data_IF_687874041025
#
_entry.id   IF_687874041025
#
_cell.length_a   1.000
_cell.length_b   1.000
_cell.length_c   1.000
_cell.angle_alpha   90.00
_cell.angle_beta   90.00
_cell.angle_gamma   90.00
#
_symmetry.space_group_name_H-M   'P 1'
#
loop_
_entity.id
_entity.type
_entity.pdbx_description
1 polymer ?
#
# COMPACT_ATOMS: atom_id res chain seq x y z
N UNK A 1 -6.23 -86.86 -8.28
CA UNK A 1 -5.97 -88.06 -9.82
C UNK A 1 -5.52 -87.48 -10.96
N UNK A 2 -3.88 -87.86 -10.86
CA UNK A 2 -3.57 -88.61 -12.18
C UNK A 2 -3.31 -87.39 -12.95
N UNK A 3 -2.11 -86.72 -12.77
CA UNK A 3 -0.71 -87.11 -13.42
C UNK A 3 -0.71 -87.04 -15.22
N UNK A 4 0.49 -86.22 -16.09
CA UNK A 4 1.54 -86.35 -15.48
C UNK A 4 2.26 -85.54 -16.82
N UNK A 5 3.18 -84.52 -17.20
CA UNK A 5 5.22 -84.81 -17.71
C UNK A 5 5.20 -84.47 -19.06
N UNK A 6 6.16 -83.83 -19.24
CA UNK A 6 6.61 -84.00 -20.76
C UNK A 6 7.08 -83.05 -21.90
N UNK A 7 8.00 -82.24 -22.38
CA UNK A 7 9.16 -82.21 -22.45
C UNK A 7 9.30 -81.11 -22.96
N UNK A 8 10.63 -80.01 -22.91
CA UNK A 8 11.51 -79.55 -23.49
C UNK A 8 12.46 -80.25 -24.80
N UNK A 9 12.35 -79.48 -25.89
CA UNK A 9 14.05 -78.67 -26.07
C UNK A 9 14.31 -78.12 -27.02
N UNK A 10 15.15 -76.96 -26.97
CA UNK A 10 16.47 -76.41 -27.49
C UNK A 10 15.91 -75.74 -28.83
N UNK A 11 16.48 -74.37 -28.74
CA UNK A 11 17.32 -73.86 -30.07
C UNK A 11 16.84 -72.05 -29.81
N UNK A 12 17.38 -71.06 -29.57
CA UNK A 12 18.60 -71.15 -29.89
C UNK A 12 18.85 -69.61 -31.35
N UNK A 13 19.23 -68.61 -30.67
CA UNK A 13 19.29 -67.19 -31.81
C UNK A 13 18.08 -66.00 -31.67
N UNK A 14 18.00 -65.10 -31.15
CA UNK A 14 17.45 -63.81 -31.14
C UNK A 14 17.28 -62.81 -30.44
N UNK A 15 18.60 -62.86 -29.65
CA UNK A 15 19.02 -61.86 -28.30
C UNK A 15 20.18 -61.02 -28.47
N UNK A 16 19.87 -60.20 -30.04
CA UNK A 16 20.41 -58.93 -30.57
C UNK A 16 19.79 -58.00 -30.90
N UNK A 17 18.40 -57.82 -31.32
CA UNK A 17 17.44 -56.79 -32.37
C UNK A 17 16.84 -55.88 -31.36
N UNK A 18 16.36 -56.49 -30.14
CA UNK A 18 15.21 -55.57 -28.78
C UNK A 18 16.05 -54.32 -28.19
N UNK A 19 16.89 -55.15 -27.90
CA UNK A 19 17.67 -53.90 -26.73
C UNK A 19 18.25 -52.37 -27.47
N UNK A 20 18.09 -52.87 -29.35
CA UNK A 20 18.56 -51.22 -29.81
C UNK A 20 17.34 -50.30 -30.39
N UNK A 21 15.68 -50.83 -30.36
CA UNK A 21 14.72 -50.27 -30.23
C UNK A 21 14.31 -49.34 -28.94
N UNK A 22 15.04 -49.90 -27.96
CA UNK A 22 14.34 -49.33 -26.52
C UNK A 22 15.22 -47.87 -26.14
N UNK A 23 16.39 -48.01 -26.86
CA UNK A 23 17.27 -46.91 -26.74
C UNK A 23 16.81 -45.40 -27.74
N UNK A 24 16.27 -45.94 -28.85
CA UNK A 24 15.73 -45.30 -29.82
C UNK A 24 14.27 -44.63 -29.45
N UNK A 25 13.32 -44.92 -28.65
CA UNK A 25 12.50 -44.32 -27.80
C UNK A 25 12.52 -43.69 -26.76
N UNK A 26 13.37 -43.58 -26.37
CA UNK A 26 14.21 -42.75 -25.00
C UNK A 26 14.71 -41.34 -24.97
N UNK A 27 14.87 -41.19 -26.50
CA UNK A 27 15.34 -39.89 -27.15
C UNK A 27 14.40 -38.93 -27.74
N UNK A 28 12.97 -39.01 -27.47
CA UNK A 28 12.14 -38.44 -27.88
C UNK A 28 11.31 -38.02 -26.91
N UNK A 29 11.17 -38.08 -25.78
CA UNK A 29 10.60 -37.50 -24.80
C UNK A 29 11.24 -36.58 -23.89
N UNK A 30 12.16 -35.91 -24.20
CA UNK A 30 12.64 -35.28 -23.51
C UNK A 30 12.91 -34.05 -24.44
N UNK A 31 11.57 -32.67 -24.39
CA UNK A 31 11.43 -31.27 -24.62
C UNK A 31 10.25 -31.39 -24.62
N UNK A 32 9.39 -31.75 -24.06
CA UNK A 32 8.09 -31.16 -23.37
C UNK A 32 8.51 -30.07 -22.29
N UNK A 33 9.14 -28.85 -22.15
CA UNK A 33 9.16 -28.16 -20.61
C UNK A 33 8.06 -28.32 -20.51
N UNK A 34 7.37 -28.86 -19.64
CA UNK A 34 6.19 -28.99 -18.39
C UNK A 34 6.49 -27.17 -18.08
N UNK A 35 5.75 -26.41 -18.61
CA UNK A 35 5.63 -25.05 -18.00
C UNK A 35 4.41 -26.01 -16.58
N UNK A 36 5.20 -26.03 -15.36
CA UNK A 36 5.31 -25.63 -13.84
C UNK A 36 4.12 -24.97 -14.08
N UNK A 37 2.93 -25.32 -13.72
CA UNK A 37 1.91 -23.93 -13.06
C UNK A 37 3.26 -23.79 -11.59
N UNK A 38 4.03 -22.84 -11.80
CA UNK A 38 4.66 -22.07 -10.54
C UNK A 38 3.55 -21.34 -9.75
N UNK A 39 3.46 -21.87 -8.74
CA UNK A 39 2.64 -21.27 -7.60
C UNK A 39 3.06 -19.49 -7.76
N UNK A 40 1.83 -19.01 -7.56
CA UNK A 40 2.75 -17.56 -7.87
C UNK A 40 3.08 -16.97 -6.43
N UNK A 41 4.33 -16.47 -7.11
CA UNK A 41 5.70 -15.70 -6.22
C UNK A 41 4.61 -14.55 -5.46
N UNK A 42 4.21 -14.72 -4.24
CA UNK A 42 3.51 -14.52 -3.43
C UNK A 42 4.89 -13.69 -2.69
N UNK A 43 4.54 -12.06 -1.98
CA UNK A 43 5.79 -11.37 -1.01
C UNK A 43 5.31 -12.09 0.49
N UNK A 44 6.96 -12.53 0.81
CA UNK A 44 6.20 -13.23 1.49
C UNK A 44 7.65 -12.62 2.83
N UNK A 45 7.33 -12.49 4.13
CA UNK A 45 8.16 -12.08 5.05
C UNK A 45 9.30 -12.88 5.41
N UNK A 46 10.89 -13.08 6.37
CA UNK A 46 11.66 -14.00 6.85
C UNK A 46 12.66 -13.16 7.04
N UNK A 47 12.90 -12.79 8.70
CA UNK A 47 14.30 -12.19 8.93
C UNK A 47 14.73 -11.14 8.95
N UNK A 48 12.93 -10.13 9.22
CA UNK A 48 13.09 -8.91 8.55
C UNK A 48 13.27 -8.18 7.54
N UNK A 49 12.60 -9.20 6.50
CA UNK A 49 13.22 -8.41 5.22
C UNK A 49 11.87 -9.30 4.77
N UNK A 50 11.46 -8.43 3.32
CA UNK A 50 10.74 -9.11 2.16
C UNK A 50 11.76 -10.18 1.18
N UNK A 51 10.45 -10.97 0.37
CA UNK A 51 11.48 -12.51 -0.29
C UNK A 51 10.10 -12.09 -1.41
N UNK A 52 10.48 -12.50 -2.51
CA UNK A 52 9.62 -12.71 -4.24
C UNK A 52 10.07 -13.92 -3.98
N UNK A 53 9.79 -15.10 -4.25
CA UNK A 53 9.92 -16.25 -4.83
C UNK A 53 11.26 -16.23 -3.48
N UNK A 54 12.73 -16.99 -4.02
CA UNK A 54 13.93 -17.21 -2.85
C UNK A 54 14.62 -15.65 -3.23
N UNK A 55 14.32 -14.54 -3.53
CA UNK A 55 15.00 -13.33 -3.79
C UNK A 55 14.42 -12.34 -3.30
N UNK A 56 15.49 -11.32 -2.06
CA UNK A 56 15.39 -10.37 -1.02
C UNK A 56 14.70 -9.41 -1.86
N UNK A 57 13.26 -9.21 -1.63
CA UNK A 57 12.59 -8.19 -2.16
C UNK A 57 12.20 -6.73 -2.01
N UNK A 58 13.02 -5.42 -2.62
CA UNK A 58 13.16 -4.08 -1.74
C UNK A 58 12.67 -3.17 -3.03
N UNK A 59 11.82 -2.78 -2.32
CA UNK A 59 10.92 -1.61 -3.12
C UNK A 59 10.97 0.42 -3.06
N UNK A 60 10.52 1.04 -3.98
CA UNK A 60 10.32 2.18 -4.48
C UNK A 60 8.80 1.90 -5.00
N UNK A 61 7.84 2.27 -4.12
CA UNK A 61 6.59 2.36 -4.24
C UNK A 61 5.17 3.78 -4.33
N UNK A 62 4.80 4.31 -4.90
CA UNK A 62 3.25 5.19 -4.90
C UNK A 62 2.44 5.05 -4.30
N UNK A 63 1.94 6.21 -3.36
CA UNK A 63 0.49 6.15 -3.18
C UNK A 63 -0.40 6.36 -4.44
N UNK A 64 -1.21 5.56 -5.31
CA UNK A 64 -1.94 5.59 -5.85
C UNK A 64 -3.70 5.87 -5.21
N UNK A 65 -3.71 6.25 -4.41
CA UNK A 65 -5.30 5.80 -3.33
C UNK A 65 -6.44 5.85 -4.69
N UNK A 66 -6.23 6.89 -5.63
CA UNK A 66 -7.72 6.47 -6.64
C UNK A 66 -7.48 5.69 -7.37
N UNK A 67 -6.52 4.71 -7.29
CA UNK A 67 -6.63 4.28 -8.84
C UNK A 67 -7.49 3.53 -9.33
N UNK A 68 -7.99 2.61 -8.04
CA UNK A 68 -9.63 2.03 -8.65
C UNK A 68 -10.70 2.35 -9.10
N UNK A 69 -10.78 4.56 -8.47
CA UNK A 69 -11.53 5.19 -9.78
C UNK A 69 -11.50 5.51 -10.46
N UNK A 70 -9.88 5.62 -10.97
CA UNK A 70 -9.17 5.90 -12.27
C UNK A 70 -9.46 4.55 -13.25
N UNK A 71 -9.24 3.60 -12.97
CA UNK A 71 -9.48 2.39 -13.79
C UNK A 71 -11.02 1.80 -13.57
N UNK A 72 -12.05 2.35 -13.70
CA UNK A 72 -13.36 2.67 -13.44
C UNK A 72 -14.09 2.97 -14.90
N UNK A 73 -15.26 2.31 -15.21
CA UNK A 73 -15.78 2.72 -16.37
C UNK A 73 -16.85 3.61 -15.91
N UNK A 74 -16.95 4.21 -14.46
CA UNK A 74 -17.71 5.20 -14.07
C UNK A 74 -17.25 6.33 -14.47
N UNK A 75 -18.14 7.62 -13.69
CA UNK A 75 -17.74 8.87 -13.70
C UNK A 75 -16.09 8.80 -12.87
N UNK A 76 -15.08 9.70 -13.16
CA UNK A 76 -13.79 9.77 -13.05
C UNK A 76 -12.79 8.79 -12.72
N UNK A 77 -13.49 7.83 -13.83
CA UNK A 77 -12.32 6.71 -14.85
C UNK A 77 -12.22 6.77 -16.21
N UNK A 78 -10.51 6.68 -16.34
CA UNK A 78 -10.22 6.53 -17.76
C UNK A 78 -9.09 5.40 -17.73
N UNK A 79 -9.38 4.63 -18.20
CA UNK A 79 -8.68 3.37 -18.42
C UNK A 79 -7.31 3.54 -19.40
N UNK A 80 -7.75 4.35 -20.49
CA UNK A 80 -6.56 5.28 -21.18
C UNK A 80 -5.31 5.75 -20.65
N UNK A 81 -6.14 6.76 -19.65
CA UNK A 81 -4.94 7.60 -18.41
C UNK A 81 -4.65 6.61 -17.84
N UNK A 82 -4.93 5.60 -17.08
CA UNK A 82 -4.60 4.36 -16.29
C UNK A 82 -3.30 3.78 -16.78
N UNK A 83 -3.28 3.30 -17.63
CA UNK A 83 -2.49 2.83 -18.59
C UNK A 83 -0.80 3.35 -18.79
N UNK A 84 -1.32 4.66 -19.54
CA UNK A 84 -0.09 5.79 -19.40
C UNK A 84 0.53 5.80 -18.04
N UNK A 85 -0.42 5.88 -17.29
CA UNK A 85 0.47 5.83 -15.53
C UNK A 85 0.93 5.18 -15.09
N UNK A 86 0.65 3.43 -15.22
CA UNK A 86 1.20 2.57 -14.82
C UNK A 86 2.77 2.45 -15.79
N UNK A 87 2.60 2.21 -17.08
CA UNK A 87 3.69 2.24 -18.06
C UNK A 87 4.77 3.24 -17.39
N UNK A 88 4.53 4.73 -17.14
CA UNK A 88 5.63 5.63 -16.34
C UNK A 88 6.08 5.38 -15.03
N UNK A 89 5.14 4.86 -14.36
CA UNK A 89 5.49 3.87 -13.02
C UNK A 89 6.90 3.21 -13.75
N UNK A 90 6.55 1.90 -14.22
CA UNK A 90 7.03 0.86 -14.51
C UNK A 90 8.63 1.08 -15.07
N UNK A 91 8.17 2.42 -16.19
CA UNK A 91 9.25 2.85 -16.92
C UNK A 91 10.45 3.61 -15.89
N UNK A 92 9.66 4.04 -14.70
CA UNK A 92 10.93 4.38 -13.64
C UNK A 92 11.03 3.89 -12.36
N UNK A 93 10.83 2.28 -12.40
CA UNK A 93 10.78 1.42 -11.74
C UNK A 93 9.93 1.09 -10.71
N UNK A 94 9.00 2.24 -10.71
CA UNK A 94 8.02 1.64 -9.28
C UNK A 94 7.62 0.55 -9.66
N UNK A 95 7.53 -0.49 -8.33
CA UNK A 95 7.14 -2.32 -8.87
C UNK A 95 5.94 -1.89 -7.60
N UNK A 96 5.43 -1.17 -6.68
CA UNK A 96 4.29 -0.92 -5.84
C UNK A 96 3.70 0.18 -5.85
N UNK A 97 2.44 -0.22 -5.37
CA UNK A 97 1.10 1.23 -5.13
C UNK A 97 0.62 0.97 -4.20
N UNK A 98 0.01 1.90 -3.53
CA UNK A 98 -0.57 2.25 -2.37
C UNK A 98 -1.75 2.52 -2.50
N UNK A 99 -3.42 1.87 -2.45
CA UNK A 99 -4.73 1.81 -3.41
C UNK A 99 -5.81 1.51 -2.29
N UNK A 100 -6.65 2.97 -2.37
CA UNK A 100 -7.70 3.14 -1.42
C UNK A 100 -8.81 2.07 -2.05
N UNK A 101 -9.20 1.11 -1.38
CA UNK A 101 -10.18 -0.22 -1.13
C UNK A 101 -11.41 -0.26 -0.30
N UNK A 102 -11.41 0.54 0.06
CA UNK A 102 -12.48 1.48 0.77
C UNK A 102 -13.38 2.73 0.03
N UNK A 103 -13.93 3.79 1.18
CA UNK A 103 -14.79 4.92 0.77
C UNK A 103 -16.03 4.63 0.85
N UNK A 104 -16.52 5.58 2.17
CA UNK A 104 -18.00 5.24 2.98
C UNK A 104 -18.29 6.87 3.09
N UNK A 105 -20.22 6.77 2.56
CA UNK A 105 -20.19 7.46 2.87
C UNK A 105 -21.80 7.79 1.64
N UNK A 106 -21.91 9.16 1.57
CA UNK A 106 -22.40 9.50 0.67
C UNK A 106 -21.83 10.45 -0.58
N UNK A 107 -21.40 10.98 -1.21
CA UNK A 107 -21.11 11.10 -2.84
C UNK A 107 -21.23 12.52 -2.47
N UNK A 108 -21.88 13.10 -1.66
CA UNK A 108 -22.56 14.79 -1.43
C UNK A 108 -21.35 15.25 -0.22
N UNK A 109 -20.60 15.08 0.07
CA UNK A 109 -19.52 15.12 0.90
C UNK A 109 -18.60 15.80 0.19
N UNK A 110 -17.86 16.82 0.22
CA UNK A 110 -17.28 17.77 -0.54
C UNK A 110 -15.69 16.96 -0.38
N UNK A 111 -15.15 17.05 1.08
CA UNK A 111 -14.32 16.41 1.17
C UNK A 111 -14.08 14.69 0.80
N UNK A 112 -15.02 14.09 0.67
CA UNK A 112 -14.51 12.29 0.48
C UNK A 112 -14.51 12.50 -1.51
N UNK A 113 -13.88 11.12 -1.16
CA UNK A 113 -13.23 10.39 -2.74
C UNK A 113 -14.30 9.81 -3.23
N UNK A 114 -14.97 10.57 -4.14
CA UNK A 114 -15.93 10.34 -4.83
C UNK A 114 -15.63 9.82 -6.54
N UNK A 115 -16.13 9.00 -7.52
CA UNK A 115 -18.09 8.20 -6.40
C UNK A 115 -17.25 7.19 -5.47
N UNK A 116 -17.60 7.15 -4.43
CA UNK A 116 -17.68 6.66 -3.11
C UNK A 116 -17.85 4.76 -3.64
N UNK A 117 -17.00 3.88 -2.55
CA UNK A 117 -17.10 2.28 -3.12
C UNK A 117 -18.59 2.15 -2.39
N UNK A 118 -18.67 2.20 -1.53
CA UNK A 118 -19.52 2.12 -0.09
C UNK A 118 -21.12 3.31 0.39
N UNK A 119 -21.85 3.60 -0.76
CA UNK A 119 -22.75 4.79 -0.20
C UNK A 119 -23.42 4.74 0.96
N UNK A 120 -24.11 3.47 1.07
CA UNK A 120 -24.93 3.20 2.60
C UNK A 120 -23.91 1.51 2.50
N UNK A 121 -24.41 1.40 4.37
CA UNK A 121 -23.86 -0.25 4.53
C UNK A 121 -24.14 -1.57 4.19
N UNK A 122 -22.82 -1.26 3.70
CA UNK A 122 -23.13 -3.09 2.65
C UNK A 122 -24.11 -2.73 1.44
N UNK A 123 -24.02 -1.60 0.86
CA UNK A 123 -24.23 -0.92 -0.25
C UNK A 123 -23.31 -0.86 -1.25
N UNK A 124 -22.45 -1.54 -2.09
CA UNK A 124 -21.60 -1.48 -3.08
C UNK A 124 -21.69 -1.14 -4.39
N UNK A 125 -20.65 -0.08 -4.46
CA UNK A 125 -20.85 0.96 -5.72
C UNK A 125 -19.88 -0.35 -6.78
N UNK A 126 -20.67 -0.82 -7.76
CA UNK A 126 -20.41 -2.16 -8.41
C UNK A 126 -18.84 -1.82 -9.59
N UNK A 127 -19.41 -0.26 -9.94
CA UNK A 127 -18.48 0.36 -11.07
C UNK A 127 -16.81 0.33 -10.58
N UNK A 128 -16.87 1.12 -9.26
CA UNK A 128 -15.67 1.15 -8.99
C UNK A 128 -15.30 0.12 -8.47
N UNK A 129 -15.99 -1.24 -7.89
CA UNK A 129 -15.46 -2.32 -7.40
C UNK A 129 -14.67 -2.94 -8.92
N UNK A 130 -15.39 -3.17 -9.63
CA UNK A 130 -14.75 -3.65 -11.27
C UNK A 130 -13.22 -2.59 -11.98
N UNK A 131 -13.50 -1.35 -11.17
CA UNK A 131 -12.44 -0.66 -11.62
C UNK A 131 -11.26 -1.33 -10.55
N UNK A 132 -11.31 -1.57 -9.34
CA UNK A 132 -10.49 -2.09 -8.45
C UNK A 132 -10.17 -3.74 -9.24
N UNK A 133 -10.74 -4.36 -9.80
CA UNK A 133 -10.70 -5.52 -10.11
C UNK A 133 -9.34 -5.65 -11.84
N UNK A 134 -10.15 -4.94 -12.48
CA UNK A 134 -9.04 -3.99 -13.54
C UNK A 134 -7.49 -3.70 -13.30
N UNK A 135 -7.98 -2.49 -12.32
CA UNK A 135 -6.43 -2.39 -11.37
C UNK A 135 -5.61 -3.17 -11.33
N UNK A 136 -6.20 -4.10 -10.18
CA UNK A 136 -5.03 -4.96 -10.39
C UNK A 136 -4.67 -6.25 -11.20
N UNK A 137 -5.61 -6.71 -12.15
CA UNK A 137 -5.37 -6.79 -13.74
C UNK A 137 -4.07 -6.51 -14.05
N UNK A 138 -4.32 -5.07 -14.12
CA UNK A 138 -3.23 -4.71 -15.19
C UNK A 138 -1.99 -4.54 -13.86
N UNK A 139 -2.10 -4.05 -13.09
CA UNK A 139 -0.55 -4.73 -12.06
C UNK A 139 -0.23 -5.97 -12.09
N UNK A 140 -0.99 -7.09 -12.56
CA UNK A 140 -0.16 -8.80 -12.39
C UNK A 140 0.06 -8.51 -13.27
N UNK A 141 -0.06 -7.69 -15.27
CA UNK A 141 0.04 -7.95 -16.05
C UNK A 141 1.91 -7.32 -16.22
N UNK A 142 2.18 -6.30 -15.36
CA UNK A 142 3.32 -5.41 -15.28
C UNK A 142 4.04 -6.02 -14.13
N UNK A 143 3.71 -7.01 -13.26
CA UNK A 143 4.84 -7.87 -12.54
C UNK A 143 4.64 -6.86 -11.19
N UNK A 144 3.71 -5.75 -11.28
CA UNK A 144 3.74 -4.79 -9.77
C UNK A 144 2.79 -5.10 -8.94
N UNK A 145 2.86 -4.97 -8.18
CA UNK A 145 2.34 -5.12 -6.96
C UNK A 145 1.28 -4.02 -5.60
N UNK A 146 0.39 -4.40 -5.11
CA UNK A 146 -0.41 -3.21 -4.37
C UNK A 146 -0.66 -3.45 -2.79
N UNK A 147 -0.32 -2.56 -1.89
CA UNK A 147 -0.87 -2.56 -0.93
C UNK A 147 -2.21 -1.86 -0.88
N UNK A 148 -3.61 -2.78 -0.25
CA UNK A 148 -5.06 -2.23 -0.38
C UNK A 148 -5.46 -1.84 1.23
N UNK A 149 -5.55 -0.91 1.17
CA UNK A 149 -6.00 -0.12 2.49
C UNK A 149 -7.49 -0.27 2.75
N UNK A 150 -8.21 -0.87 3.48
CA UNK A 150 -9.05 -1.37 3.83
C UNK A 150 -10.72 -0.38 4.94
N UNK A 151 -9.98 0.52 5.12
CA UNK A 151 -10.55 1.47 6.14
C UNK A 151 -9.74 3.22 6.28
N UNK A 152 -10.11 3.90 6.72
CA UNK A 152 -9.45 5.10 6.99
C UNK A 152 -9.83 5.90 8.42
N UNK A 153 -8.94 6.44 8.88
CA UNK A 153 -9.45 7.18 10.62
C UNK A 153 -9.70 8.70 10.19
N UNK A 154 -9.51 8.90 9.06
CA UNK A 154 -10.12 10.17 8.66
C UNK A 154 -11.02 10.36 7.33
N UNK A 155 -11.78 11.48 7.19
CA UNK A 155 -13.11 11.33 6.55
C UNK A 155 -13.14 12.04 5.16
N UNK A 156 -11.75 11.78 4.91
CA UNK A 156 -11.70 12.23 3.19
C UNK A 156 -12.05 10.71 2.11
N UNK A 157 -12.36 9.71 2.77
CA UNK A 157 -12.68 8.99 2.20
C UNK A 157 -14.01 8.00 3.20
N UNK A 158 -14.62 8.65 4.57
CA UNK A 158 -15.67 8.42 4.93
C UNK A 158 -15.03 7.42 6.25
N UNK A 159 -14.62 6.20 6.24
CA UNK A 159 -13.72 5.91 7.06
C UNK A 159 -14.70 5.57 8.55
N UNK A 160 -13.46 5.81 9.40
CA UNK A 160 -14.39 5.79 11.38
C UNK A 160 -15.51 6.93 11.43
N UNK A 161 -15.43 8.01 10.84
CA UNK A 161 -16.76 8.61 10.74
C UNK A 161 -17.67 8.26 10.15
N UNK A 162 -17.62 7.87 8.81
CA UNK A 162 -18.93 7.28 8.11
C UNK A 162 -19.60 6.01 8.94
N UNK A 163 -18.88 4.95 9.78
CA UNK A 163 -19.28 3.74 10.34
C UNK A 163 -20.04 4.36 11.28
N UNK A 164 -19.46 5.43 12.03
CA UNK A 164 -20.47 5.80 13.34
C UNK A 164 -21.17 6.29 13.35
N UNK A 165 -21.40 7.46 11.99
CA UNK A 165 -23.01 7.83 11.52
C UNK A 165 -23.87 6.92 11.42
N UNK A 166 -23.20 5.82 10.30
CA UNK A 166 -23.93 4.41 9.97
C UNK A 166 -24.88 3.80 11.64
N UNK A 167 -23.80 3.71 12.75
CA UNK A 167 -23.98 3.37 14.00
C UNK A 167 -24.95 4.14 15.03
N UNK A 168 -25.26 5.47 14.30
CA UNK A 168 -26.44 6.31 15.14
C UNK A 168 -25.16 7.15 16.03
N UNK A 169 -24.39 7.28 16.07
CA UNK A 169 -23.27 8.79 16.80
C UNK A 169 -23.81 9.93 16.52
N UNK A 170 -24.60 10.40 15.51
CA UNK A 170 -24.41 11.67 14.77
C UNK A 170 -23.45 11.77 13.68
N UNK A 171 -23.87 13.04 13.48
CA UNK A 171 -23.17 13.62 12.62
C UNK A 171 -21.73 13.61 12.23
N UNK A 172 -20.54 13.11 11.19
CA UNK A 172 -19.43 13.65 11.43
C UNK A 172 -18.93 14.98 11.15
N UNK A 173 -18.06 15.39 12.82
CA UNK A 173 -17.78 16.51 13.08
C UNK A 173 -16.71 17.00 11.78
N UNK A 174 -16.57 18.31 11.77
CA UNK A 174 -15.69 19.24 11.08
C UNK A 174 -14.28 18.92 12.22
N UNK A 175 -13.04 18.88 10.96
CA UNK A 175 -11.56 18.71 11.92
C UNK A 175 -11.07 19.91 12.24
N UNK A 176 -11.85 21.02 11.82
CA UNK A 176 -11.58 22.12 12.35
C UNK A 176 -11.88 22.78 13.67
N UNK A 177 -12.72 21.75 14.42
CA UNK A 177 -12.38 21.65 15.55
C UNK A 177 -12.52 20.35 16.58
N UNK A 178 -10.54 20.15 15.96
CA UNK A 178 -9.62 18.99 16.38
C UNK A 178 -10.13 18.64 17.96
N UNK A 179 -10.81 18.78 18.98
CA UNK A 179 -10.89 18.29 19.70
C UNK A 179 -12.15 17.46 19.59
N UNK A 180 -13.41 18.01 19.45
CA UNK A 180 -14.44 17.34 19.01
C UNK A 180 -14.03 16.71 17.86
N UNK A 181 -13.69 16.35 17.33
CA UNK A 181 -13.28 15.64 15.87
C UNK A 181 -12.62 13.78 16.27
N UNK A 182 -11.77 14.35 17.81
CA UNK A 182 -11.28 13.38 18.33
C UNK A 182 -12.03 12.77 18.95
N UNK A 183 -13.15 13.56 19.80
CA UNK A 183 -13.46 12.96 21.26
C UNK A 183 -15.19 11.64 20.16
N UNK A 184 -15.02 12.30 19.10
CA UNK A 184 -16.00 11.71 17.74
C UNK A 184 -15.87 10.33 17.57
N UNK A 185 -14.05 10.46 16.56
CA UNK A 185 -13.55 9.60 16.79
C UNK A 185 -13.78 7.86 17.21
N UNK A 186 -12.58 8.33 18.28
CA UNK A 186 -12.11 7.32 19.38
C UNK A 186 -13.03 6.53 19.52
N UNK A 187 -14.87 6.60 19.27
CA UNK A 187 -15.35 5.80 19.75
C UNK A 187 -15.81 4.92 18.99
N UNK A 188 -14.70 4.98 17.78
CA UNK A 188 -14.99 3.72 16.82
C UNK A 188 -14.44 2.30 17.15
N UNK A 189 -13.71 2.36 17.81
CA UNK A 189 -12.95 1.38 18.57
C UNK A 189 -13.48 0.60 19.66
N UNK A 190 -14.22 1.44 20.17
CA UNK A 190 -15.30 0.77 21.20
C UNK A 190 -16.52 0.45 20.56
N UNK A 191 -17.07 1.06 19.65
CA UNK A 191 -18.73 0.97 19.42
C UNK A 191 -18.38 -0.30 18.52
N UNK A 192 -19.42 -1.73 18.66
CA UNK A 192 -19.49 -3.08 18.30
C UNK A 192 -20.18 -3.14 17.10
N UNK A 193 -21.01 -1.55 16.49
CA UNK A 193 -22.45 -1.74 15.41
C UNK A 193 -21.28 -0.89 14.21
N UNK A 194 -20.19 -0.29 14.61
CA UNK A 194 -19.18 0.60 13.80
C UNK A 194 -18.58 -0.36 13.07
N UNK A 195 -17.80 -1.48 14.25
CA UNK A 195 -16.96 -2.03 14.14
C UNK A 195 -17.13 -3.25 13.07
N UNK A 196 -18.13 -3.78 13.66
CA UNK A 196 -19.12 -4.83 12.47
C UNK A 196 -19.51 -4.50 11.29
N UNK A 197 -19.90 -3.35 10.74
CA UNK A 197 -20.00 -2.67 9.43
C UNK A 197 -18.92 -2.78 8.80
N UNK A 198 -17.56 -1.94 9.53
CA UNK A 198 -16.19 -2.20 8.98
C UNK A 198 -16.00 -3.50 8.71
N UNK A 199 -15.71 -4.56 9.75
CA UNK A 199 -15.41 -5.89 9.76
C UNK A 199 -16.34 -6.78 8.50
N UNK A 200 -17.93 -6.60 7.82
CA UNK A 200 -18.24 -6.82 6.72
C UNK A 200 -18.20 -6.23 5.50
N UNK A 201 -17.23 -4.99 5.89
CA UNK A 201 -16.65 -4.37 4.59
C UNK A 201 -15.40 -5.35 3.99
N UNK A 202 -14.56 -5.28 4.84
CA UNK A 202 -13.06 -6.47 5.51
C UNK A 202 -13.55 -7.78 4.07
N UNK A 203 -14.57 -8.18 5.31
CA UNK A 203 -14.60 -9.57 4.54
C UNK A 203 -15.57 -9.90 3.60
N UNK A 204 -16.14 -8.55 3.19
CA UNK A 204 -16.48 -8.49 1.08
C UNK A 204 -15.10 -8.27 0.36
N UNK A 205 -14.42 -7.31 0.63
CA UNK A 205 -13.26 -7.07 -0.41
C UNK A 205 -12.23 -8.42 -0.37
N UNK A 206 -12.10 -8.75 0.56
CA UNK A 206 -11.02 -9.41 0.56
C UNK A 206 -11.48 -11.20 0.28
N UNK A 207 -12.27 -11.13 0.35
CA UNK A 207 -12.95 -12.73 -0.41
C UNK A 207 -13.71 -12.47 -1.98
N UNK A 208 -12.87 -11.38 -1.84
CA UNK A 208 -13.71 -10.41 -3.85
C UNK A 208 -13.00 -11.98 -4.75
N UNK A 209 -13.94 -12.08 -5.89
CA UNK A 209 -13.51 -12.60 -7.08
C UNK A 209 -12.97 -11.95 -7.98
N UNK A 210 -11.65 -11.50 -8.79
CA UNK A 210 -11.87 -10.37 -9.66
C UNK A 210 -12.33 -10.99 -10.92
N UNK A 211 -13.55 -10.07 -11.39
CA UNK A 211 -14.01 -10.08 -12.45
C UNK A 211 -13.32 -10.31 -13.73
N UNK A 212 -12.19 -9.37 -13.99
CA UNK A 212 -11.34 -9.80 -15.07
C UNK A 212 -10.80 -10.62 -15.08
N UNK A 213 -10.02 -11.77 -14.14
CA UNK A 213 -9.32 -12.51 -14.08
C UNK A 213 -9.81 -13.67 -13.51
N UNK A 214 -11.15 -13.89 -13.40
CA UNK A 214 -11.93 -14.71 -12.71
C UNK A 214 -11.37 -15.33 -11.15
N UNK A 215 -9.84 -15.01 -10.82
CA UNK A 215 -9.60 -15.69 -9.84
C UNK A 215 -9.63 -15.22 -8.58
N UNK A 216 -9.67 -15.51 -7.60
CA UNK A 216 -10.22 -14.51 -5.87
C UNK A 216 -8.81 -14.13 -5.94
N UNK A 217 -9.29 -13.02 -5.28
CA UNK A 217 -7.66 -11.86 -4.72
C UNK A 217 -6.88 -12.71 -3.79
N UNK A 218 -7.31 -13.45 -3.21
CA UNK A 218 -6.25 -14.09 -2.39
C UNK A 218 -5.12 -15.33 -3.28
N UNK A 219 -5.50 -15.22 -4.79
CA UNK A 219 -4.86 -15.99 -5.66
C UNK A 219 -4.56 -14.87 -6.45
N UNK A 220 -4.08 -13.65 -6.18
CA UNK A 220 -3.15 -12.25 -7.26
C UNK A 220 -2.26 -12.31 -6.52
N UNK A 221 -1.09 -12.98 -6.94
CA UNK A 221 0.49 -12.26 -6.99
C UNK A 221 0.46 -10.25 -6.98
N UNK A 222 -0.49 -9.78 -7.46
CA UNK A 222 -0.27 -8.42 -7.80
C UNK A 222 -0.74 -8.00 -6.41
N UNK A 223 -1.21 -8.50 -5.56
CA UNK A 223 -1.50 -8.09 -4.43
C UNK A 223 -0.38 -8.47 -2.80
N UNK A 224 0.57 -7.32 -2.87
CA UNK A 224 1.50 -8.23 -1.62
C UNK A 224 0.60 -8.09 -0.24
N UNK A 225 -0.05 -6.77 0.08
CA UNK A 225 -0.51 -6.95 1.33
C UNK A 225 -1.75 -6.03 1.74
N UNK A 226 -2.96 -6.57 2.83
CA UNK A 226 -3.91 -6.01 2.82
C UNK A 226 -3.41 -4.89 4.33
N UNK A 227 -3.78 -4.00 4.50
CA UNK A 227 -3.71 -2.57 4.81
C UNK A 227 -5.21 -2.47 5.79
N UNK A 228 -4.71 -2.55 7.19
CA UNK A 228 -5.83 -2.59 7.99
C UNK A 228 -7.04 -0.87 7.47
N UNK A 229 -6.67 -0.32 7.83
CA UNK A 229 -6.64 1.39 7.68
C UNK A 229 -5.56 2.28 7.24
N UNK A 230 -5.94 2.92 6.63
CA UNK A 230 -5.21 4.44 6.27
C UNK A 230 -5.08 4.87 7.80
N UNK A 231 -3.95 5.22 8.04
CA UNK A 231 -3.53 5.70 9.74
C UNK A 231 -4.51 5.75 11.09
N UNK A 232 -4.75 4.56 11.07
CA UNK A 232 -5.38 3.95 12.29
C UNK A 232 -4.88 4.72 13.78
N UNK A 233 -5.84 4.99 14.29
CA UNK A 233 -5.46 5.65 15.79
C UNK A 233 -6.27 5.48 16.45
N UNK A 234 -6.75 5.36 17.93
CA UNK A 234 -7.16 5.27 18.90
C UNK A 234 -7.63 7.03 19.30
N UNK A 235 -7.36 7.86 18.66
CA UNK A 235 -7.87 9.56 18.86
C UNK A 235 -8.16 9.76 20.69
N UNK A 236 -7.26 8.94 21.43
CA UNK A 236 -7.46 9.42 22.93
C UNK A 236 -6.30 8.22 23.96
N UNK A 237 -5.60 9.46 24.51
CA UNK A 237 -4.54 8.87 24.97
C UNK A 237 -4.73 7.77 26.75
N UNK A 238 -6.06 7.97 26.91
CA UNK A 238 -6.46 7.18 27.73
C UNK A 238 -6.31 5.59 27.74
N UNK A 239 -5.95 4.78 28.52
CA UNK A 239 -5.63 3.46 28.55
C UNK A 239 -6.64 2.68 27.99
N UNK A 240 -8.14 2.41 28.54
CA UNK A 240 -9.25 1.80 27.99
C UNK A 240 -9.05 1.98 26.53
N UNK A 241 -9.35 2.94 25.68
CA UNK A 241 -9.23 3.55 24.45
C UNK A 241 -7.77 2.70 23.76
N UNK A 242 -6.79 3.09 24.11
CA UNK A 242 -5.91 2.44 23.62
C UNK A 242 -5.71 0.80 23.47
N UNK A 243 -6.48 0.22 24.69
CA UNK A 243 -6.36 -1.22 24.51
C UNK A 243 -7.40 -1.61 24.14
N UNK A 244 -8.88 -0.68 23.63
CA UNK A 244 -9.63 -1.51 22.75
C UNK A 244 -9.23 -1.13 21.22
N UNK A 245 -7.81 -0.35 20.72
CA UNK A 245 -7.49 0.25 19.76
C UNK A 245 -6.82 -0.91 19.43
N UNK A 246 -6.02 -1.29 20.36
CA UNK A 246 -4.83 -2.91 19.96
C UNK A 246 -5.68 -4.09 20.09
N UNK A 247 -6.60 -3.69 20.61
CA UNK A 247 -7.78 -5.14 20.64
C UNK A 247 -8.92 -5.14 19.45
N UNK A 248 -9.01 -4.23 18.59
CA UNK A 248 -9.87 -3.77 17.30
C UNK A 248 -8.18 -4.35 16.57
N UNK A 249 -7.25 -3.46 16.22
CA UNK A 249 -5.89 -4.29 15.56
C UNK A 249 -5.99 -5.98 15.20
N UNK A 250 -5.88 -6.26 16.45
CA UNK A 250 -5.38 -7.56 16.48
C UNK A 250 -6.82 -8.86 15.68
N UNK A 251 -8.05 -8.23 15.87
CA UNK A 251 -9.29 -8.78 15.43
C UNK A 251 -9.46 -8.94 14.12
N UNK A 252 -8.75 -7.60 13.34
CA UNK A 252 -9.04 -7.27 11.70
C UNK A 252 -7.81 -8.05 11.30
N UNK A 253 -6.61 -8.25 12.02
CA UNK A 253 -5.50 -9.01 11.10
C UNK A 253 -6.23 -10.38 11.47
N UNK A 254 -6.37 -11.05 12.45
CA UNK A 254 -6.98 -12.26 12.44
C UNK A 254 -7.96 -12.35 11.64
N UNK A 255 -9.33 -11.81 11.28
CA UNK A 255 -9.97 -11.64 10.16
C UNK A 255 -9.35 -11.88 8.93
N UNK A 256 -8.80 -11.22 9.01
CA UNK A 256 -7.94 -11.10 7.26
C UNK A 256 -7.34 -12.54 6.92
N UNK A 257 -6.16 -12.52 7.94
CA UNK A 257 -5.89 -13.82 8.00
C UNK A 257 -6.41 -15.59 7.69
N UNK A 258 -7.67 -14.84 8.50
CA UNK A 258 -8.67 -16.38 8.63
C UNK A 258 -9.08 -16.32 6.82
N UNK A 259 -9.70 -15.26 5.70
CA UNK A 259 -10.03 -15.15 4.50
C UNK A 259 -9.11 -15.39 3.96
N UNK A 260 -7.73 -14.92 4.00
CA UNK A 260 -6.16 -14.61 3.12
C UNK A 260 -4.89 -15.27 4.26
N UNK A 261 -4.29 -16.35 3.46
CA UNK A 261 -3.44 -16.85 4.27
C UNK A 261 -1.94 -16.48 3.08
N UNK A 262 -2.56 -16.00 2.07
CA UNK A 262 -1.30 -15.98 1.03
C UNK A 262 -0.55 -14.58 1.21
N UNK A 263 -1.27 -13.56 1.41
CA UNK A 263 -1.49 -12.03 1.39
C UNK A 263 -0.76 -11.90 2.62
N UNK A 264 0.03 -10.63 2.88
CA UNK A 264 0.60 -10.13 4.11
C UNK A 264 -0.35 -9.21 4.23
N UNK A 265 -0.39 -8.79 5.92
CA UNK A 265 -0.97 -7.96 6.95
C UNK A 265 -0.36 -6.64 7.23
N UNK A 266 -1.11 -5.23 7.25
CA UNK A 266 0.05 -4.23 8.01
C UNK A 266 -1.27 -3.62 8.47
N UNK A 267 -0.62 -2.66 9.90
CA UNK A 267 -1.64 -1.74 10.19
C UNK A 267 -1.64 -0.98 9.76
N UNK A 268 -1.32 0.36 8.23
CA UNK A 268 -1.23 1.63 8.57
C UNK A 268 -1.08 2.95 9.09
N UNK A 269 -0.30 2.35 10.06
CA UNK A 269 -0.14 3.57 11.18
C UNK A 269 1.40 4.46 10.69
N UNK A 270 1.18 5.02 11.08
CA UNK A 270 2.07 6.47 11.24
C UNK A 270 3.03 5.82 11.94
N UNK A 271 3.38 5.23 12.63
CA UNK A 271 4.82 5.32 13.45
C UNK A 271 3.75 5.37 15.34
N UNK A 272 5.11 5.72 15.96
CA UNK A 272 4.58 6.56 17.31
C UNK A 272 3.63 7.57 17.43
N UNK A 273 4.12 7.96 15.90
CA UNK A 273 2.77 9.63 16.32
C UNK A 273 1.83 9.24 16.16
N UNK A 274 1.34 7.61 14.78
CA UNK A 274 -0.11 7.09 15.20
C UNK A 274 -0.99 6.81 16.54
N UNK A 275 -0.08 5.92 17.36
CA UNK A 275 -0.28 5.41 18.28
C UNK A 275 -0.22 6.47 19.82
N UNK A 276 -0.76 7.50 19.39
CA UNK A 276 -0.72 8.56 20.23
C UNK A 276 0.51 8.85 21.16
N UNK A 277 1.61 9.19 20.37
CA UNK A 277 3.02 9.31 21.02
C UNK A 277 3.51 8.23 22.19
N UNK A 278 3.03 6.74 22.16
CA UNK A 278 3.03 6.04 22.82
C UNK A 278 4.17 4.58 21.86
N UNK A 279 5.70 4.36 22.52
CA UNK A 279 6.20 3.80 21.61
C UNK A 279 5.35 2.24 22.23
N UNK A 280 5.06 1.93 23.66
CA UNK A 280 4.83 0.95 23.84
C UNK A 280 3.30 -0.06 22.68
N UNK A 281 2.19 1.35 23.08
CA UNK A 281 1.32 0.56 21.99
C UNK A 281 1.48 0.43 20.22
N UNK A 282 2.69 1.46 20.09
CA UNK A 282 3.12 1.38 18.56
C UNK A 282 3.45 -0.25 18.88
N UNK A 283 4.57 -0.73 19.43
CA UNK A 283 5.07 -1.99 19.44
C UNK A 283 4.02 -3.23 19.49
N UNK A 284 3.01 -2.74 20.36
CA UNK A 284 1.82 -3.86 21.06
C UNK A 284 1.06 -4.03 19.46
N UNK A 285 1.23 -3.54 18.74
CA UNK A 285 0.03 -3.39 17.70
C UNK A 285 0.92 -3.88 16.78
N UNK A 286 2.11 -4.19 16.47
CA UNK A 286 2.88 -4.45 15.44
C UNK A 286 3.68 -6.11 16.28
N UNK A 287 3.80 -6.22 17.42
CA UNK A 287 3.71 -7.25 18.01
C UNK A 287 2.92 -8.66 17.65
N UNK A 288 1.54 -8.44 17.03
CA UNK A 288 0.45 -9.49 16.88
C UNK A 288 1.08 -10.55 15.59
N UNK A 289 1.07 -11.59 15.74
CA UNK A 289 1.62 -12.49 15.19
C UNK A 289 0.72 -12.60 13.79
N UNK A 290 0.01 -11.88 13.45
CA UNK A 290 -0.85 -11.49 12.12
C UNK A 290 -0.55 -10.30 11.33
N UNK A 291 0.39 -9.62 11.92
CA UNK A 291 1.05 -8.27 11.46
C UNK A 291 2.37 -9.13 11.57
N UNK A 292 2.37 -8.76 9.68
CA UNK A 292 3.70 -9.19 8.96
C UNK A 292 4.61 -8.05 8.30
N UNK A 293 4.57 -6.48 8.97
CA UNK A 293 5.54 -5.59 8.59
C UNK A 293 5.19 -4.74 9.59
N UNK A 294 5.89 -3.79 9.88
CA UNK A 294 6.05 -2.48 10.76
C UNK A 294 5.80 -1.50 9.30
N UNK A 295 4.85 -0.68 9.69
CA UNK A 295 4.23 0.55 8.80
C UNK A 295 4.57 1.78 9.55
N UNK A 296 5.33 2.81 8.85
CA UNK A 296 5.30 4.20 9.85
C UNK A 296 5.05 5.29 8.50
N UNK A 297 4.93 6.46 8.51
CA UNK A 297 4.65 7.55 7.49
C UNK A 297 5.40 8.56 8.47
N UNK A 298 6.03 9.57 7.36
CA UNK A 298 6.80 10.96 7.55
C UNK A 298 6.17 12.07 7.07
N UNK A 299 5.99 13.11 7.89
CA UNK A 299 5.38 14.23 7.30
C UNK A 299 6.08 15.39 7.51
N UNK A 300 7.22 15.92 7.07
CA UNK A 300 8.01 17.17 7.19
C UNK A 300 7.53 18.18 7.23
N UNK A 301 6.43 18.24 6.36
CA UNK A 301 5.15 19.67 6.17
C UNK A 301 4.44 19.57 7.37
N UNK A 302 3.68 18.35 7.72
CA UNK A 302 2.37 18.72 8.28
C UNK A 302 3.06 18.41 9.68
N UNK A 303 4.24 18.18 10.17
CA UNK A 303 4.80 17.75 11.20
C UNK A 303 5.51 18.87 11.98
N UNK A 304 5.77 19.99 10.95
CA UNK A 304 6.74 21.64 10.99
C UNK A 304 7.70 21.05 11.23
N UNK A 305 8.34 20.37 10.32
CA UNK A 305 10.20 20.12 10.48
C UNK A 305 10.18 21.05 8.82
N UNK A 306 9.93 21.70 8.50
CA UNK A 306 10.01 22.67 7.75
C UNK A 306 10.56 23.98 8.27
N UNK A 307 11.67 24.82 8.13
CA UNK A 307 11.33 26.01 9.26
C UNK A 307 12.03 26.27 10.62
N UNK A 308 12.17 27.66 10.94
CA UNK A 308 12.59 27.43 12.37
C UNK A 308 11.85 26.77 13.82
N UNK A 309 12.12 25.76 14.57
CA UNK A 309 11.50 25.66 15.34
C UNK A 309 10.50 26.19 16.22
N UNK A 310 10.32 27.06 16.13
CA UNK A 310 9.79 28.26 17.08
C UNK A 310 8.22 29.33 16.56
N UNK A 311 6.93 28.64 16.71
CA UNK A 311 5.85 29.46 16.56
C UNK A 311 4.75 28.62 16.25
N UNK A 312 3.60 28.87 16.75
CA UNK A 312 2.10 27.78 16.36
C UNK A 312 1.94 27.85 15.11
N UNK A 313 2.39 27.15 13.88
CA UNK A 313 1.75 27.17 12.58
C UNK A 313 0.03 27.19 12.64
N UNK A 314 -0.36 28.38 12.22
CA UNK A 314 -1.76 28.58 11.49
C UNK A 314 -1.77 27.48 9.97
N UNK A 315 -3.07 26.75 10.30
CA UNK A 315 -2.85 26.00 9.10
C UNK A 315 -3.24 26.80 7.93
N UNK A 316 -2.38 26.93 6.97
CA UNK A 316 -2.99 27.59 6.19
C UNK A 316 -1.70 28.60 5.14
N UNK A 317 -0.78 29.42 5.85
CA UNK A 317 0.01 30.19 5.77
C UNK A 317 1.18 30.19 5.98
N UNK A 318 2.02 30.39 4.84
CA UNK A 318 3.57 30.39 4.49
C UNK A 318 3.86 31.29 5.36
N UNK A 319 4.37 30.97 7.21
CA UNK A 319 4.41 31.75 8.26
C UNK A 319 5.65 32.68 7.24
N UNK A 320 5.40 33.80 7.51
CA UNK A 320 6.65 35.39 7.65
C UNK A 320 7.79 34.90 8.03
N UNK A 321 8.82 34.54 7.46
CA UNK A 321 10.22 33.77 8.37
C UNK A 321 10.53 32.42 8.57
N UNK A 322 9.27 31.57 7.94
CA UNK A 322 9.64 30.24 7.10
C UNK A 322 11.25 30.15 6.69
N UNK A 323 11.63 28.99 6.72
CA UNK A 323 12.74 28.76 5.67
C UNK A 323 12.47 27.89 4.43
N UNK A 324 13.64 28.11 3.11
CA UNK A 324 12.00 27.93 2.18
C UNK A 324 12.23 26.02 2.34
N UNK A 325 11.50 25.61 0.83
CA UNK A 325 11.88 24.03 1.54
C UNK A 325 13.53 23.55 1.24
N UNK A 326 13.81 23.96 0.39
CA UNK A 326 15.37 23.44 -0.05
C UNK A 326 16.22 23.74 1.34
N UNK A 327 16.35 25.38 2.32
CA UNK A 327 16.97 25.09 3.18
C UNK A 327 16.32 24.14 4.33
N UNK A 328 15.20 23.98 4.17
CA UNK A 328 15.11 22.88 5.12
C UNK A 328 15.27 21.34 5.25
N UNK A 329 16.00 21.04 4.07
CA UNK A 329 15.94 19.82 4.23
C UNK A 329 17.16 18.92 4.94
N UNK A 330 18.07 19.67 5.60
CA UNK A 330 18.88 19.25 6.32
C UNK A 330 18.32 18.98 7.50
N UNK A 331 17.51 20.00 8.05
CA UNK A 331 16.43 19.78 9.36
C UNK A 331 15.34 19.18 8.89
N UNK A 332 14.71 19.03 8.36
CA UNK A 332 13.91 17.55 7.90
C UNK A 332 14.34 15.92 8.04
N UNK A 333 15.43 15.99 6.85
CA UNK A 333 16.36 14.76 7.02
C UNK A 333 16.83 13.90 8.57
N UNK A 334 17.01 15.06 9.48
CA UNK A 334 17.64 14.73 10.97
C UNK A 334 16.76 14.10 11.78
N UNK A 335 15.09 15.04 11.24
CA UNK A 335 13.86 14.88 12.58
C UNK A 335 13.73 13.21 11.64
N UNK A 336 14.16 13.31 10.51
CA UNK A 336 13.14 11.46 10.16
C UNK A 336 13.70 10.89 10.51
N UNK A 337 15.30 11.11 10.43
CA UNK A 337 16.55 9.89 11.18
C UNK A 337 16.12 9.68 12.61
N UNK A 338 15.61 10.65 13.27
CA UNK A 338 15.94 10.82 14.87
C UNK A 338 14.14 9.93 14.98
N UNK A 339 12.80 10.02 14.64
CA UNK A 339 11.77 9.38 14.21
C UNK A 339 12.24 8.12 13.79
N UNK A 340 12.61 7.82 12.56
CA UNK A 340 12.92 6.30 12.11
C UNK A 340 13.68 5.57 13.38
N UNK A 341 14.70 5.82 13.69
CA UNK A 341 15.26 5.45 14.75
C UNK A 341 14.44 5.06 16.21
N UNK A 342 13.68 6.16 16.38
CA UNK A 342 12.86 6.13 17.87
C UNK A 342 11.87 4.83 17.33
N UNK A 343 11.08 4.41 15.90
CA UNK A 343 10.49 3.27 15.64
C UNK A 343 10.95 2.20 15.95
N UNK A 344 12.59 2.43 14.94
CA UNK A 344 12.74 0.36 15.18
C UNK A 344 13.07 0.79 16.83
N UNK A 345 13.72 1.55 17.59
CA UNK A 345 13.70 0.85 18.82
C UNK A 345 12.78 0.66 19.66
N UNK A 346 11.74 1.12 19.15
CA UNK A 346 10.15 0.62 19.77
C UNK A 346 9.92 -1.07 19.53
N UNK A 347 10.25 -1.64 18.23
CA UNK A 347 10.02 -2.50 17.32
C UNK A 347 11.19 -3.75 17.94
N UNK A 348 12.34 -3.18 18.23
CA UNK A 348 13.56 -3.74 18.60
C UNK A 348 13.47 -5.12 18.63
N UNK A 349 13.35 -6.15 17.95
CA UNK A 349 13.39 -7.57 18.31
C UNK A 349 12.33 -8.27 17.59
N UNK A 350 11.05 -7.23 16.92
CA UNK A 350 9.89 -8.23 16.30
C UNK A 350 10.21 -8.98 14.96
N UNK A 351 11.64 -8.67 14.34
CA UNK A 351 12.00 -9.30 13.52
C UNK A 351 11.02 -9.29 12.26
N UNK A 352 10.69 -8.38 12.06
CA UNK A 352 9.53 -7.67 10.93
C UNK A 352 10.21 -6.63 10.04
N UNK A 353 10.09 -6.48 8.97
CA UNK A 353 10.40 -5.43 7.71
C UNK A 353 10.04 -4.28 8.16
N UNK A 354 10.39 -3.01 8.13
CA UNK A 354 9.78 -1.79 8.00
C UNK A 354 9.63 -1.24 7.08
N UNK A 355 8.00 -0.58 6.70
CA UNK A 355 8.01 0.24 5.52
C UNK A 355 8.10 1.25 5.82
N UNK A 356 8.24 2.80 4.96
CA UNK A 356 7.83 4.15 4.84
C UNK A 356 6.76 4.29 4.00
N UNK A 357 5.39 3.66 4.39
CA UNK A 357 4.35 4.05 3.47
C UNK A 357 3.80 4.96 3.33
N UNK A 358 4.26 6.39 3.69
CA UNK A 358 4.18 7.70 3.22
C UNK A 358 5.17 8.15 3.45
N UNK A 359 5.66 9.30 2.32
CA UNK A 359 6.16 10.12 3.53
C UNK A 359 6.34 11.53 1.87
N UNK A 360 6.12 12.58 2.07
CA UNK A 360 6.38 13.84 1.08
C UNK A 360 7.43 15.05 1.43
N UNK A 361 7.41 16.33 0.13
CA UNK A 361 7.97 17.29 0.82
C UNK A 361 6.77 18.10 -0.40
N UNK A 362 7.02 19.57 -0.13
CA UNK A 362 6.45 20.55 -0.83
C UNK A 362 7.16 20.40 -1.73
N UNK A 363 6.52 21.73 -3.11
CA UNK A 363 7.82 22.23 -3.92
C UNK A 363 8.33 23.72 -3.46
N UNK A 364 9.46 23.61 -3.93
CA UNK A 364 10.34 24.72 -3.44
C UNK A 364 9.16 26.02 -3.65
N UNK A 365 9.12 27.22 -2.29
CA UNK A 365 8.61 27.78 -2.31
C UNK A 365 7.21 28.01 -2.13
N UNK A 366 6.78 26.57 -1.66
CA UNK A 366 5.49 25.89 -1.66
C UNK A 366 4.32 25.79 -2.42
N UNK A 367 5.23 26.31 -3.67
CA UNK A 367 4.45 26.40 -5.20
C UNK A 367 3.53 24.79 -5.48
N UNK A 368 2.37 24.73 -5.82
CA UNK A 368 1.87 23.63 -6.39
C UNK A 368 1.69 23.89 -7.93
N UNK A 369 2.05 24.59 -8.80
CA UNK A 369 1.98 24.21 -9.72
C UNK A 369 3.23 23.31 -10.45
N UNK A 370 2.38 22.12 -11.33
CA UNK A 370 2.91 21.30 -11.98
C UNK A 370 4.18 21.63 -12.89
N UNK A 371 5.47 21.58 -12.70
CA UNK A 371 6.77 21.98 -13.14
C UNK A 371 7.54 23.25 -12.74
N UNK A 372 6.87 23.46 -11.64
CA UNK A 372 7.49 24.28 -10.60
C UNK A 372 8.50 23.83 -9.94
N UNK A 373 9.49 24.42 -9.62
CA UNK A 373 10.92 24.34 -8.94
C UNK A 373 10.41 22.75 -7.56
N UNK A 374 11.71 21.59 -7.92
CA UNK A 374 11.31 20.81 -6.97
C UNK A 374 12.63 20.22 -6.33
N UNK A 375 13.56 21.01 -6.16
CA UNK A 375 15.25 20.84 -5.51
C UNK A 375 15.19 20.25 -4.47
N UNK A 376 14.07 21.02 -3.15
CA UNK A 376 13.97 20.50 -1.70
C UNK A 376 13.62 19.46 -2.04
N UNK A 377 12.43 18.72 -2.36
CA UNK A 377 11.62 17.42 -2.84
C UNK A 377 12.92 16.46 -3.38
N UNK A 378 13.44 16.93 -3.83
CA UNK A 378 14.78 16.03 -4.41
C UNK A 378 15.44 15.63 -3.87
N UNK A 379 16.24 16.21 -2.78
CA UNK A 379 17.08 16.20 -2.05
C UNK A 379 16.67 15.25 -1.13
N UNK A 380 15.06 15.82 -0.96
CA UNK A 380 14.55 14.83 0.92
C UNK A 380 14.17 13.98 0.09
N UNK A 381 14.06 13.38 -1.03
CA UNK A 381 13.86 11.54 -1.73
C UNK A 381 14.90 11.36 -2.04
N UNK A 382 16.05 11.86 -2.26
CA UNK A 382 16.96 11.33 -2.49
C UNK A 382 17.82 10.38 -1.17
N UNK A 383 17.54 11.43 -0.24
CA UNK A 383 18.16 10.94 1.32
C UNK A 383 16.98 9.86 1.99
N UNK A 384 15.35 9.74 1.68
CA UNK A 384 14.91 8.75 1.60
C UNK A 384 15.33 7.22 1.25
N UNK A 385 15.25 7.71 0.00
CA UNK A 385 16.19 6.46 -0.61
C UNK A 385 17.32 6.12 -0.31
N UNK A 386 18.21 6.48 0.09
CA UNK A 386 19.73 5.97 1.03
C UNK A 386 19.38 5.15 2.15
N UNK A 387 18.26 5.91 2.71
CA UNK A 387 17.46 4.78 4.06
C UNK A 387 17.30 3.23 3.70
N UNK A 388 16.52 3.22 2.62
CA UNK A 388 16.65 2.04 1.95
C UNK A 388 17.44 0.97 1.57
N UNK A 389 18.66 1.77 0.64
CA UNK A 389 20.46 0.95 0.43
C UNK A 389 20.90 1.00 2.05
N UNK A 390 20.93 1.46 2.80
CA UNK A 390 20.92 1.44 4.37
C UNK A 390 20.73 0.26 5.10
N UNK A 391 19.43 -0.52 4.64
CA UNK A 391 18.40 -1.19 5.01
C UNK A 391 17.64 -0.96 6.32
N UNK A 392 17.40 0.46 6.55
CA UNK A 392 16.65 0.69 7.50
C UNK A 392 15.49 0.62 7.59
N UNK A 393 14.55 0.50 6.04
CA UNK A 393 13.73 0.23 5.91
C UNK A 393 13.70 -0.62 4.24
N UNK A 394 12.72 -1.24 4.41
CA UNK A 394 12.70 -2.52 3.43
C UNK A 394 11.70 -1.82 2.16
N UNK A 395 10.81 -0.92 2.21
CA UNK A 395 10.03 -0.33 0.67
C UNK A 395 9.80 0.93 1.39
N UNK A 396 9.54 2.23 0.59
CA UNK A 396 9.16 3.32 0.70
C UNK A 396 8.11 3.22 -0.39
N UNK A 397 6.69 3.91 -0.11
CA UNK A 397 6.38 4.56 -0.92
C UNK A 397 5.59 6.32 -0.82
N UNK A 398 5.90 7.17 -1.82
CA UNK A 398 5.70 8.63 -1.51
C UNK A 398 4.46 9.23 -1.56
N UNK A 399 4.11 10.29 -1.34
CA UNK A 399 2.77 11.08 -1.37
C UNK A 399 2.93 11.98 -2.52
N UNK A 400 2.44 12.12 -3.23
CA UNK A 400 1.64 10.52 -4.23
C UNK A 400 2.26 11.24 -5.74
N UNK A 401 1.35 9.85 -6.46
CA UNK A 401 1.08 10.01 -7.87
C UNK A 401 0.52 10.65 -8.47
N UNK A 402 0.73 12.24 -9.25
CA UNK A 402 0.16 13.11 -10.09
C UNK A 402 0.06 12.67 -11.47
N UNK A 403 0.79 12.29 -12.10
CA UNK A 403 0.78 11.81 -13.35
C UNK A 403 0.68 13.13 -14.38
N UNK A 404 0.19 12.78 -15.25
CA UNK A 404 0.08 13.28 -16.70
C UNK A 404 -0.45 14.34 -16.41
N UNK A 405 -2.06 13.96 -15.41
CA UNK A 405 -2.60 15.01 -15.78
C UNK A 405 -2.40 16.56 -14.68
N UNK A 406 -2.74 17.49 -14.81
CA UNK A 406 -2.33 19.16 -14.34
C UNK A 406 -3.92 19.62 -13.36
N UNK A 407 -3.77 19.56 -12.25
CA UNK A 407 -4.86 19.90 -11.39
C UNK A 407 -5.69 21.27 -12.21
N UNK A 408 -6.99 21.45 -12.22
CA UNK A 408 -7.57 22.38 -12.44
C UNK A 408 -7.79 23.64 -11.78
N UNK A 409 -7.88 23.18 -10.35
CA UNK A 409 -8.02 23.95 -8.85
C UNK A 409 -6.98 23.93 -7.91
N UNK A 410 -6.71 25.13 -6.99
CA UNK A 410 -6.49 24.90 -6.40
C UNK A 410 -6.95 23.67 -5.04
N UNK A 411 -7.50 23.63 -4.85
CA UNK A 411 -8.66 22.72 -4.23
C UNK A 411 -9.30 21.46 -5.41
N UNK A 412 -9.06 20.39 -4.97
CA UNK A 412 -10.34 19.54 -5.58
C UNK A 412 -11.69 19.89 -5.57
N UNK A 413 -12.32 19.81 -7.08
CA UNK A 413 -13.61 20.05 -7.26
C UNK A 413 -14.52 19.41 -7.67
N UNK A 414 -15.70 18.88 -7.41
CA UNK A 414 -16.08 17.65 -7.44
C UNK A 414 -15.94 17.37 -9.52
N UNK A 415 -15.56 16.64 -9.81
CA UNK A 415 -15.46 15.87 -11.07
C UNK A 415 -13.66 16.45 -11.80
N UNK A 416 -13.24 17.44 -11.29
CA UNK A 416 -12.06 17.22 -11.61
C UNK A 416 -11.42 15.98 -11.07
N UNK A 417 -9.98 15.57 -12.07
CA UNK A 417 -9.29 14.46 -12.36
C UNK A 417 -8.66 14.57 -10.70
N UNK A 418 -8.30 13.45 -10.42
CA UNK A 418 -7.50 12.83 -9.16
C UNK A 418 -6.33 13.06 -9.61
N UNK A 419 -5.20 13.67 -9.04
CA UNK A 419 -3.77 14.36 -9.36
C UNK A 419 -2.86 13.70 -7.87
N UNK A 420 -3.36 12.73 -7.11
CA UNK A 420 -2.68 12.23 -6.17
C UNK A 420 -3.02 13.27 -4.54
N UNK A 421 -3.11 14.71 -4.27
CA UNK A 421 -3.05 15.56 -3.28
C UNK A 421 -4.69 15.26 -2.73
N UNK A 422 -5.29 14.66 -1.96
CA UNK A 422 -6.77 14.11 -1.76
C UNK A 422 -7.97 15.85 -1.88
N UNK A 423 -8.72 15.57 -1.85
CA UNK A 423 -9.93 16.52 -1.94
C UNK A 423 -9.71 18.11 -1.32
N UNK A 424 -9.13 18.10 0.66
CA UNK A 424 -9.10 19.02 1.37
C UNK A 424 -7.69 19.55 1.05
N UNK A 425 -7.26 19.04 0.56
CA UNK A 425 -5.34 19.58 0.18
C UNK A 425 -5.12 20.71 -0.95
N UNK A 426 -4.08 21.57 -1.14
CA UNK A 426 -3.81 22.17 -2.09
C UNK A 426 -3.15 21.19 -3.43
N UNK A 427 -3.99 21.07 -3.95
CA UNK A 427 -3.73 20.06 -5.63
C UNK A 427 -2.61 20.54 -6.01
N UNK A 428 -1.57 19.70 -5.89
CA UNK A 428 -0.28 19.51 -6.37
C UNK A 428 1.14 19.81 -5.43
N UNK A 429 0.87 20.30 -4.28
CA UNK A 429 1.78 20.45 -3.27
C UNK A 429 2.57 19.20 -2.71
N UNK A 430 2.40 17.86 -2.93
CA UNK A 430 3.38 16.75 -3.00
C UNK A 430 2.79 16.14 -3.97
N UNK A 431 2.49 16.00 -4.46
CA UNK A 431 2.02 15.21 -5.73
C UNK A 431 3.16 15.36 -6.75
N UNK A 432 3.81 14.25 -7.71
CA UNK A 432 4.89 14.22 -8.12
C UNK A 432 4.04 13.82 -9.63
N UNK A 433 4.42 14.81 -10.52
CA UNK A 433 3.81 14.84 -11.87
C UNK A 433 4.54 14.50 -12.74
N UNK A 434 4.29 14.06 -14.10
CA UNK A 434 5.46 13.10 -15.33
C UNK A 434 6.25 14.43 -15.80
N UNK A 435 6.07 15.88 -15.65
CA UNK A 435 6.79 16.95 -15.77
C UNK A 435 7.96 17.16 -14.17
N UNK A 436 7.88 16.93 -13.67
CA UNK A 436 9.25 16.64 -12.54
C UNK A 436 10.27 15.54 -12.67
N UNK A 437 10.70 15.87 -14.04
CA UNK A 437 11.81 15.23 -14.63
C UNK A 437 12.87 14.98 -13.82
N UNK A 438 13.19 16.07 -12.93
CA UNK A 438 14.01 15.19 -11.85
C UNK A 438 13.66 14.63 -11.03
N UNK A 439 12.80 14.80 -10.35
CA UNK A 439 12.31 13.99 -9.28
C UNK A 439 12.13 12.65 -10.10
N UNK A 440 11.47 12.46 -10.88
CA UNK A 440 11.48 10.78 -11.52
C UNK A 440 12.91 10.51 -12.05
N UNK A 441 14.14 11.18 -12.25
CA UNK A 441 15.39 10.58 -12.31
C UNK A 441 15.95 10.31 -11.43
N UNK A 442 15.31 10.59 -10.04
CA UNK A 442 15.88 10.30 -8.50
C UNK A 442 15.47 9.36 -8.26
N UNK A 443 13.63 9.06 -8.23
CA UNK A 443 13.38 7.73 -8.43
C UNK A 443 13.99 6.72 -9.42
N UNK A 444 14.22 6.74 -10.73
CA UNK A 444 14.74 5.61 -11.45
C UNK A 444 16.38 5.39 -11.08
N UNK A 445 17.12 6.35 -10.50
CA UNK A 445 18.38 6.10 -9.97
C UNK A 445 18.88 5.59 -8.82
N UNK A 446 17.06 5.72 -8.25
CA UNK A 446 17.49 4.97 -6.98
C UNK A 446 16.93 3.45 -6.90
N UNK A 447 15.42 2.85 -7.64
CA UNK A 447 15.17 1.76 -8.29
C UNK A 447 16.43 0.95 -8.75
N UNK A 448 17.13 1.47 -10.12
CA UNK A 448 18.32 0.92 -10.77
C UNK A 448 19.68 0.57 -9.83
N UNK A 449 19.90 1.75 -8.82
CA UNK A 449 20.57 0.77 -7.83
C UNK A 449 19.97 -0.59 -6.92
N UNK A 450 18.61 -0.29 -6.59
CA UNK A 450 17.90 -1.81 -5.70
C UNK A 450 18.37 -2.96 -6.39
N UNK A 451 18.08 -2.83 -7.58
CA UNK A 451 18.09 -4.07 -8.83
C UNK A 451 19.62 -4.96 -9.01
N UNK A 452 20.43 -3.77 -8.80
CA UNK A 452 21.75 -4.11 -9.18
C UNK A 452 22.84 -4.42 -7.52
N UNK A 453 22.00 -4.35 -6.61
CA UNK A 453 22.44 -4.78 -5.21
C UNK A 453 22.43 -6.56 -5.00
N UNK A 454 21.00 -6.41 -5.39
CA UNK A 454 20.46 -8.09 -5.77
C UNK A 454 21.11 -8.60 -6.60
N UNK A 455 21.63 -8.36 -7.64
CA UNK A 455 22.29 -9.56 -8.59
C UNK A 455 23.61 -9.98 -8.23
N UNK A 456 24.11 -11.00 -7.63
CA UNK A 456 25.30 -11.18 -7.34
C UNK A 456 26.53 -11.57 -8.64
N UNK A 457 27.58 -11.02 -8.28
CA UNK A 457 28.61 -10.86 -9.34
C UNK A 457 28.90 -11.88 -9.68
#
# INVERSE_FOLDING_TARGET
MLIDQWHSPKGGAGRGLLLLAMIALAGLFACQSDKSDSCPDFVTTRDGKFYRGADEYKFIGTNFWFGAVLASEGLGGDRERLQKELDLMQEVGITNVRVLASGEGPDTVASHVVPVLQPEPGVYNDTILRGLDYLIAELEKREMTAVLFLNNSWEWSGGYGAYLEWAGCGPVPDWSDWGVAQDYHCQFVKNDSAKAMAERHVRFIVSRTNTVTGKPYSESPAIMAWELANEPRAFARDSVTKACFADWIEEQAKLIKSLDRNHLVTTGSEGIAGCEEDPDLFRRVHAFPEIDYVCIHIWPYNWHWLGPASGPLEVGLAANGASSPVDSVPFAARKTRIYMDACHNAVKGLNKPMVLEEFGYPRDGYLIEPGSPTQGRDIYYAYVFSLLSEGKIQGCLFWAWGGYVQPKHTRWQRWDDYVGDPAQEEQGINAVFACDTTTLKIIRYATENLTSEQTPL
#
